data_IF_238145958423
#
_entry.id   IF_238145958423
#
_cell.length_a   1.000
_cell.length_b   1.000
_cell.length_c   1.000
_cell.angle_alpha   90.00
_cell.angle_beta   90.00
_cell.angle_gamma   90.00
#
_symmetry.space_group_name_H-M   'P 1'
#
loop_
_entity.id
_entity.type
_entity.pdbx_description
1 polymer ?
#
# COMPACT_ATOMS: atom_id res chain seq x y z
N UNK A 1 -24.94 19.94 48.28
CA UNK A 1 -23.64 19.28 46.92
C UNK A 1 -22.41 19.66 47.86
N UNK A 2 -21.82 18.82 47.98
CA UNK A 2 -20.31 18.87 48.75
C UNK A 2 -19.22 20.04 47.61
N UNK A 3 -19.09 19.68 46.61
CA UNK A 3 -18.33 20.82 45.40
C UNK A 3 -18.99 22.25 45.39
N UNK A 4 -20.53 22.80 45.78
CA UNK A 4 -20.81 23.74 45.57
C UNK A 4 -21.24 24.10 43.92
N UNK A 5 -20.85 23.35 43.05
CA UNK A 5 -21.24 23.18 41.53
C UNK A 5 -20.04 23.28 41.02
N UNK A 6 -18.57 23.22 41.90
CA UNK A 6 -17.20 23.27 41.18
C UNK A 6 -16.90 22.37 40.32
N UNK A 7 -17.07 20.70 40.96
CA UNK A 7 -17.05 19.54 40.36
C UNK A 7 -15.69 19.24 40.73
N UNK A 8 -15.11 19.65 41.54
CA UNK A 8 -13.48 19.49 42.48
C UNK A 8 -14.22 19.70 43.81
N UNK A 9 -13.08 18.98 44.42
CA UNK A 9 -12.87 19.33 46.02
C UNK A 9 -11.49 19.49 46.22
N UNK A 10 -11.26 20.41 47.58
CA UNK A 10 -9.93 20.62 47.87
C UNK A 10 -9.42 19.82 48.66
N UNK A 11 -8.39 19.18 49.21
CA UNK A 11 -7.87 18.68 50.07
C UNK A 11 -6.53 19.03 50.02
N UNK A 12 -6.34 19.17 51.40
CA UNK A 12 -5.05 19.36 52.04
C UNK A 12 -4.55 18.40 52.68
N UNK A 13 -3.36 18.01 51.47
CA UNK A 13 -2.30 16.89 51.72
C UNK A 13 -0.96 16.76 52.45
N UNK A 14 -0.80 17.05 53.27
CA UNK A 14 0.82 16.77 54.13
C UNK A 14 1.75 16.31 53.61
N UNK A 15 2.56 16.63 53.01
CA UNK A 15 3.54 16.38 51.82
C UNK A 15 4.78 16.75 52.71
N UNK A 16 6.14 15.84 52.49
CA UNK A 16 7.83 16.23 53.39
C UNK A 16 7.87 17.56 53.40
N UNK A 17 7.48 18.01 52.02
CA UNK A 17 7.67 19.74 51.84
C UNK A 17 6.87 20.48 52.87
N UNK A 18 5.45 20.42 53.57
CA UNK A 18 4.51 21.02 53.83
C UNK A 18 3.11 20.83 53.31
N UNK A 19 2.28 21.58 53.86
CA UNK A 19 0.87 21.44 53.08
C UNK A 19 0.79 21.86 52.05
N UNK A 20 -0.13 20.58 51.01
CA UNK A 20 -0.14 21.34 49.80
C UNK A 20 -1.85 21.44 49.59
N UNK A 21 -2.46 22.36 49.31
CA UNK A 21 -3.64 21.60 48.53
C UNK A 21 -3.55 21.16 47.29
N UNK A 22 -4.57 19.89 46.91
CA UNK A 22 -4.56 19.08 45.87
C UNK A 22 -6.12 19.22 45.71
N UNK A 23 -6.38 19.60 44.47
CA UNK A 23 -7.65 19.34 43.93
C UNK A 23 -8.04 17.66 43.51
N UNK A 24 -9.46 17.00 43.56
CA UNK A 24 -9.58 16.05 43.59
C UNK A 24 -11.51 16.36 42.83
N UNK A 25 -11.45 15.39 41.85
CA UNK A 25 -12.99 15.23 41.33
C UNK A 25 -13.73 15.41 42.54
N UNK A 26 -14.86 15.51 42.80
CA UNK A 26 -15.85 16.08 43.36
C UNK A 26 -16.70 14.29 43.10
N UNK A 27 -16.60 13.15 44.39
CA UNK A 27 -17.39 11.70 44.31
C UNK A 27 -19.08 11.99 44.05
N UNK A 28 -19.39 13.06 44.33
CA UNK A 28 -20.94 13.27 44.27
C UNK A 28 -21.41 13.47 43.12
N UNK A 29 -20.37 14.26 42.22
CA UNK A 29 -21.01 14.67 41.04
C UNK A 29 -19.74 14.21 39.57
N UNK A 30 -19.04 12.85 40.27
CA UNK A 30 -17.57 12.84 39.44
C UNK A 30 -17.19 13.82 38.58
N UNK A 31 -16.94 15.05 38.83
CA UNK A 31 -16.21 16.24 38.24
C UNK A 31 -17.19 17.14 37.55
N UNK A 32 -18.61 16.76 37.09
CA UNK A 32 -19.23 17.11 36.17
C UNK A 32 -20.21 18.74 37.31
N UNK A 33 -19.90 18.72 38.42
CA UNK A 33 -20.31 19.99 39.22
C UNK A 33 -21.74 19.97 39.37
N UNK A 34 -22.41 19.06 38.51
CA UNK A 34 -24.18 19.10 38.94
C UNK A 34 -24.34 17.74 39.00
N UNK A 35 -25.39 17.23 39.31
CA UNK A 35 -26.27 16.10 39.46
C UNK A 35 -27.15 15.20 38.92
N UNK A 36 -27.82 14.36 37.90
CA UNK A 36 -28.40 14.19 37.09
C UNK A 36 -29.80 13.29 37.89
N UNK A 37 -31.06 13.86 38.62
CA UNK A 37 -31.76 13.44 39.32
C UNK A 37 -32.87 12.70 38.74
N UNK A 38 -32.96 12.37 37.28
CA UNK A 38 -33.64 10.99 36.70
C UNK A 38 -33.09 11.02 35.40
N UNK A 39 -31.88 10.18 35.36
CA UNK A 39 -31.27 10.12 34.19
C UNK A 39 -32.02 9.41 33.00
N UNK A 40 -31.60 9.40 32.06
CA UNK A 40 -32.26 9.18 30.59
C UNK A 40 -31.92 7.71 30.70
N UNK A 41 -32.91 6.60 30.47
CA UNK A 41 -33.18 5.28 30.08
C UNK A 41 -32.00 4.73 29.27
N UNK A 42 -31.92 5.38 27.95
CA UNK A 42 -31.15 4.95 27.24
C UNK A 42 -29.75 5.47 27.28
N UNK A 43 -29.05 6.36 27.76
CA UNK A 43 -28.05 7.03 27.90
C UNK A 43 -27.65 7.18 29.50
N UNK A 44 -28.34 6.91 30.42
CA UNK A 44 -27.92 6.94 31.80
C UNK A 44 -27.33 8.01 32.35
N UNK A 45 -27.42 9.08 31.73
CA UNK A 45 -26.79 10.51 32.05
C UNK A 45 -25.73 10.70 31.13
N UNK A 46 -25.37 9.63 30.80
CA UNK A 46 -23.57 10.03 29.55
C UNK A 46 -23.87 11.35 28.54
N UNK A 47 -25.37 11.25 28.36
CA UNK A 47 -25.59 11.86 26.98
C UNK A 47 -24.93 11.54 25.67
N UNK A 48 -24.69 10.70 25.76
CA UNK A 48 -24.37 9.69 24.50
C UNK A 48 -25.34 8.66 23.84
N UNK A 49 -25.68 7.68 22.72
CA UNK A 49 -25.92 6.68 22.70
C UNK A 49 -25.21 6.02 21.77
N UNK A 50 -25.45 4.51 21.68
CA UNK A 50 -24.94 4.18 20.48
C UNK A 50 -25.98 3.78 19.09
N UNK A 51 -25.56 4.72 18.08
CA UNK A 51 -26.34 4.55 16.72
C UNK A 51 -24.97 4.37 15.80
N UNK A 52 -25.80 3.74 14.44
CA UNK A 52 -25.20 3.48 13.55
C UNK A 52 -25.28 4.47 12.32
N UNK A 53 -24.19 4.71 12.15
CA UNK A 53 -24.69 5.96 10.85
C UNK A 53 -23.53 5.56 9.44
N UNK A 54 -24.12 5.67 8.55
CA UNK A 54 -23.27 5.42 7.18
C UNK A 54 -22.62 7.15 6.69
N UNK A 55 -20.82 6.70 6.37
CA UNK A 55 -20.31 8.13 6.05
C UNK A 55 -20.09 7.61 5.13
N UNK A 56 -20.17 8.67 4.03
CA UNK A 56 -19.59 8.79 2.61
C UNK A 56 -17.70 9.47 2.77
N UNK A 57 -16.93 8.32 2.55
CA UNK A 57 -15.49 9.04 2.40
C UNK A 57 -15.06 9.31 0.89
N UNK A 58 -14.86 10.46 0.45
CA UNK A 58 -13.59 10.21 -0.58
C UNK A 58 -12.66 9.92 -0.70
N UNK A 59 -12.26 9.16 -1.41
CA UNK A 59 -10.79 8.31 -1.77
C UNK A 59 -10.21 9.56 -2.80
N UNK A 60 -9.06 9.90 -2.33
CA UNK A 60 -8.20 10.71 -3.83
C UNK A 60 -7.69 9.49 -4.49
N UNK A 61 -7.65 9.84 -5.91
CA UNK A 61 -6.50 9.03 -6.60
C UNK A 61 -5.23 8.90 -6.38
N UNK A 62 -4.52 7.81 -6.41
CA UNK A 62 -2.93 7.93 -5.98
C UNK A 62 -2.75 7.63 -4.36
N UNK A 63 -3.74 7.20 -3.60
CA UNK A 63 -3.66 7.34 -2.12
C UNK A 63 -2.69 5.52 -1.95
N UNK A 64 -1.99 5.30 -1.18
CA UNK A 64 -0.94 4.22 -0.84
C UNK A 64 -1.50 3.88 0.72
N UNK A 65 -1.41 2.35 1.05
CA UNK A 65 -1.01 1.59 2.11
C UNK A 65 -0.74 2.46 3.17
N UNK A 66 -1.48 2.88 4.74
CA UNK A 66 -0.73 4.02 5.60
C UNK A 66 -1.30 5.42 5.36
N UNK A 67 -1.82 5.70 4.24
CA UNK A 67 -2.24 7.01 4.36
C UNK A 67 -3.77 6.96 4.75
N UNK A 68 -4.00 8.02 5.75
CA UNK A 68 -5.17 8.14 6.49
C UNK A 68 -5.56 9.14 6.36
N UNK A 69 -7.29 9.24 6.19
CA UNK A 69 -7.89 10.40 5.38
C UNK A 69 -9.08 11.27 7.34
N UNK A 70 -8.83 12.13 7.38
CA UNK A 70 -9.31 12.81 8.75
C UNK A 70 -10.29 13.27 8.47
N UNK A 71 -11.73 13.13 9.04
CA UNK A 71 -12.87 13.46 9.03
C UNK A 71 -12.91 14.07 10.05
N UNK A 72 -12.97 15.61 10.17
CA UNK A 72 -13.06 16.20 11.47
C UNK A 72 -14.08 16.24 11.98
N UNK A 73 -15.09 15.87 13.47
CA UNK A 73 -15.98 16.61 13.69
C UNK A 73 -17.07 14.94 13.70
N UNK A 74 -16.22 13.39 13.28
CA UNK A 74 -17.08 12.41 12.64
C UNK A 74 -16.63 11.52 13.61
N UNK A 75 -16.24 11.27 14.07
CA UNK A 75 -15.83 10.66 15.04
C UNK A 75 -16.63 10.30 16.60
N UNK A 76 -16.93 9.79 17.90
CA UNK A 76 -17.20 9.86 18.68
C UNK A 76 -17.69 11.01 19.33
N UNK A 77 -18.98 11.04 19.73
CA UNK A 77 -19.65 11.95 20.66
C UNK A 77 -18.66 12.36 21.98
N UNK A 78 -18.24 13.25 22.40
CA UNK A 78 -17.98 13.26 23.99
C UNK A 78 -18.72 12.98 25.09
N UNK A 79 -18.16 12.42 26.25
CA UNK A 79 -19.47 12.33 27.20
C UNK A 79 -20.12 14.02 27.47
N UNK A 80 -20.91 13.46 28.53
CA UNK A 80 -21.74 15.30 28.54
C UNK A 80 -22.13 16.20 27.87
N UNK A 81 -22.83 15.70 26.67
CA UNK A 81 -22.34 16.90 25.46
C UNK A 81 -21.71 17.24 25.04
N UNK A 82 -20.30 16.51 25.03
CA UNK A 82 -18.96 17.44 24.37
C UNK A 82 -18.58 17.70 23.22
N UNK A 83 -18.08 18.33 22.45
CA UNK A 83 -17.77 18.05 20.86
C UNK A 83 -17.66 16.48 19.96
N UNK A 84 -17.99 16.66 19.01
CA UNK A 84 -17.51 15.12 18.74
C UNK A 84 -15.62 14.91 18.02
N UNK A 85 -15.18 13.92 18.50
CA UNK A 85 -13.61 14.06 17.85
C UNK A 85 -13.53 13.64 16.44
N UNK A 86 -12.78 13.43 16.09
CA UNK A 86 -12.47 12.94 14.91
C UNK A 86 -12.73 11.30 14.42
N UNK A 87 -12.46 11.31 12.82
CA UNK A 87 -12.61 9.90 12.68
C UNK A 87 -11.05 9.89 11.53
N UNK A 88 -10.41 9.06 11.60
CA UNK A 88 -9.37 8.65 11.02
C UNK A 88 -9.78 7.53 9.78
N UNK A 89 -9.64 7.28 8.63
CA UNK A 89 -9.73 6.49 7.81
C UNK A 89 -8.26 5.84 7.42
N UNK A 90 -8.21 4.90 7.51
CA UNK A 90 -6.72 4.42 7.11
C UNK A 90 -6.74 3.40 5.91
N UNK A 91 -5.82 3.63 4.83
CA UNK A 91 -6.25 2.69 3.43
C UNK A 91 -4.90 1.62 3.61
N UNK A 92 -5.72 0.88 3.13
CA UNK A 92 -4.98 -0.78 2.74
C UNK A 92 -5.53 -0.89 1.50
N UNK A 93 -4.11 -0.84 0.75
CA UNK A 93 -3.99 -1.69 -0.31
C UNK A 93 -3.89 -3.16 -0.71
N UNK A 94 -5.30 -3.57 -1.53
CA UNK A 94 -5.19 -5.48 -1.48
C UNK A 94 -3.93 -5.36 -2.72
N UNK A 95 -3.23 -6.51 -2.59
CA UNK A 95 -2.62 -7.58 -3.67
C UNK A 95 -3.26 -7.48 -5.07
N UNK A 96 -2.74 -7.21 -6.09
CA UNK A 96 -3.22 -7.36 -7.45
C UNK A 96 -2.69 -8.75 -7.95
N UNK A 97 -3.07 -9.17 -9.36
CA UNK A 97 -3.00 -10.65 -9.29
C UNK A 97 -1.57 -10.56 -9.92
N UNK A 98 -1.22 -9.55 -11.11
CA UNK A 98 -0.27 -9.54 -11.64
C UNK A 98 0.42 -8.56 -11.54
N UNK A 99 0.22 -7.16 -11.34
CA UNK A 99 0.54 -6.28 -10.99
C UNK A 99 0.98 -5.62 -9.76
N UNK A 100 2.51 -4.94 -9.41
CA UNK A 100 2.85 -4.95 -8.01
C UNK A 100 3.11 -3.22 -7.79
N UNK A 101 3.15 -2.37 -7.52
CA UNK A 101 3.25 -1.41 -7.17
C UNK A 101 4.11 -1.07 -6.46
N UNK A 102 5.44 0.02 -6.74
CA UNK A 102 6.36 0.42 -6.43
C UNK A 102 6.11 2.51 -6.34
N UNK A 103 5.43 2.79 -5.12
CA UNK A 103 5.29 4.31 -5.27
C UNK A 103 4.32 5.03 -6.58
N UNK A 104 4.47 4.97 -7.56
CA UNK A 104 3.93 5.91 -8.64
C UNK A 104 4.16 4.85 -9.72
N UNK A 105 4.64 4.10 -9.68
CA UNK A 105 5.21 2.91 -10.84
C UNK A 105 4.61 1.45 -10.63
N UNK A 106 4.16 0.83 -11.89
CA UNK A 106 3.73 -0.29 -11.36
C UNK A 106 4.71 -1.05 -12.26
N UNK A 107 4.98 -2.37 -11.73
CA UNK A 107 5.51 -3.36 -12.46
C UNK A 107 4.82 -4.67 -12.96
N UNK A 108 5.20 -5.22 -13.80
CA UNK A 108 4.07 -6.62 -14.60
C UNK A 108 5.22 -7.41 -14.93
N UNK A 109 5.29 -8.74 -15.02
CA UNK A 109 6.30 -9.29 -15.45
C UNK A 109 5.64 -10.50 -16.87
N UNK A 110 5.79 -10.48 -17.74
CA UNK A 110 5.54 -10.57 -18.91
C UNK A 110 6.75 -11.94 -19.28
N UNK A 111 6.12 -13.04 -19.32
CA UNK A 111 6.63 -14.23 -20.13
C UNK A 111 6.20 -14.30 -21.81
N UNK A 112 7.69 -14.91 -22.28
CA UNK A 112 7.41 -14.56 -23.60
C UNK A 112 8.40 -16.17 -24.12
N UNK A 113 7.89 -16.81 -24.78
CA UNK A 113 8.53 -18.02 -25.37
C UNK A 113 10.18 -17.28 -26.17
N UNK A 114 11.26 -18.24 -26.07
CA UNK A 114 12.39 -17.84 -26.86
C UNK A 114 12.03 -17.45 -28.35
N UNK A 115 10.84 -18.04 -28.60
CA UNK A 115 10.67 -18.15 -30.33
C UNK A 115 10.55 -16.28 -30.67
N UNK A 116 9.59 -16.21 -29.80
CA UNK A 116 8.74 -14.62 -29.81
C UNK A 116 9.49 -14.08 -29.89
N UNK A 117 10.68 -14.35 -28.26
CA UNK A 117 11.77 -13.30 -27.53
C UNK A 117 12.69 -12.99 -29.32
N UNK A 118 12.98 -14.40 -29.88
CA UNK A 118 13.92 -14.00 -31.06
C UNK A 118 13.10 -13.41 -32.10
N UNK A 119 12.26 -13.73 -32.79
CA UNK A 119 11.41 -13.24 -33.75
C UNK A 119 11.06 -12.13 -33.75
N UNK A 120 10.61 -11.36 -32.13
CA UNK A 120 9.64 -10.58 -31.77
C UNK A 120 8.51 -10.61 -31.94
N UNK A 121 7.47 -10.14 -31.34
CA UNK A 121 6.17 -10.30 -31.37
C UNK A 121 5.20 -9.07 -30.72
N UNK A 122 4.35 -8.81 -31.09
CA UNK A 122 3.29 -7.87 -30.15
C UNK A 122 2.35 -8.84 -29.29
N UNK A 123 2.21 -7.69 -27.91
CA UNK A 123 1.43 -8.71 -27.03
C UNK A 123 0.59 -7.83 -26.20
N UNK A 124 -0.80 -8.53 -26.11
CA UNK A 124 -1.79 -7.12 -25.61
C UNK A 124 -1.63 -8.05 -23.82
N UNK A 125 -1.67 -6.72 -22.97
CA UNK A 125 -1.58 -6.76 -21.74
C UNK A 125 -2.83 -5.89 -20.94
N UNK A 126 -3.31 -6.46 -19.62
CA UNK A 126 -4.19 -5.95 -19.60
C UNK A 126 -3.46 -4.82 -18.29
N UNK A 127 -3.76 -4.02 -18.42
CA UNK A 127 -3.06 -2.15 -17.66
C UNK A 127 -4.34 -2.03 -16.61
N UNK A 128 -4.57 -1.25 -15.67
CA UNK A 128 -5.66 -0.54 -14.97
C UNK A 128 -6.25 0.55 -15.34
N UNK A 129 -6.29 0.52 -17.03
CA UNK A 129 -6.84 1.65 -17.84
C UNK A 129 -7.62 0.81 -19.13
N UNK A 130 -7.38 -0.88 -19.29
CA UNK A 130 -7.73 -1.63 -20.15
C UNK A 130 -6.36 -1.89 -20.65
N UNK A 131 -7.06 -3.28 -22.08
CA UNK A 131 -5.61 -3.69 -22.83
C UNK A 131 -4.64 -2.26 -23.03
N UNK A 132 -3.41 -2.60 -23.12
CA UNK A 132 -2.41 -2.04 -24.17
C UNK A 132 -1.18 -3.03 -24.27
N UNK A 133 -0.83 -2.67 -25.98
CA UNK A 133 0.15 -3.26 -26.73
C UNK A 133 1.83 -3.26 -26.47
N UNK A 134 2.22 -4.25 -26.62
CA UNK A 134 3.45 -4.28 -25.84
C UNK A 134 4.46 -5.15 -26.87
N UNK A 135 4.81 -3.83 -27.82
CA UNK A 135 5.93 -4.41 -28.77
C UNK A 135 7.36 -5.09 -28.17
N UNK A 136 7.22 -6.37 -28.38
CA UNK A 136 8.51 -7.22 -28.03
C UNK A 136 9.37 -7.10 -29.30
N UNK A 137 10.42 -6.45 -29.04
CA UNK A 137 11.67 -6.43 -30.70
C UNK A 137 12.11 -7.75 -30.77
N UNK A 138 12.39 -7.91 -31.61
CA UNK A 138 13.30 -9.57 -32.31
C UNK A 138 14.49 -9.31 -31.43
N UNK A 139 15.35 -10.41 -30.94
CA UNK A 139 16.28 -10.56 -30.19
C UNK A 139 15.99 -10.39 -28.82
N UNK A 140 15.18 -9.92 -27.86
CA UNK A 140 14.74 -9.57 -26.43
C UNK A 140 15.14 -10.39 -25.91
N UNK A 141 16.25 -10.03 -24.90
CA UNK A 141 16.79 -10.79 -23.61
C UNK A 141 15.83 -10.83 -22.68
N UNK A 142 16.25 -12.23 -21.73
CA UNK A 142 15.45 -12.09 -20.64
C UNK A 142 15.78 -10.76 -19.60
N UNK A 143 15.12 -10.48 -18.89
CA UNK A 143 15.20 -9.60 -17.68
C UNK A 143 15.17 -8.16 -18.88
N UNK A 144 14.86 -7.71 -20.02
CA UNK A 144 14.88 -6.62 -20.39
C UNK A 144 13.63 -6.04 -19.87
N UNK A 145 13.59 -4.35 -19.77
CA UNK A 145 12.28 -3.92 -19.02
C UNK A 145 11.64 -3.01 -20.13
N UNK A 146 10.43 -2.96 -20.42
CA UNK A 146 10.08 -2.31 -21.81
C UNK A 146 9.07 -1.49 -20.63
N UNK A 147 9.07 -0.16 -20.55
CA UNK A 147 8.21 1.25 -20.23
C UNK A 147 7.20 1.71 -20.96
N UNK A 148 6.21 1.55 -20.17
CA UNK A 148 5.08 2.45 -20.68
C UNK A 148 4.42 3.25 -20.05
N UNK A 149 4.56 4.90 -20.90
CA UNK A 149 4.68 6.03 -20.19
C UNK A 149 3.27 6.34 -19.76
N UNK A 150 3.02 6.59 -18.39
CA UNK A 150 1.49 7.56 -18.03
C UNK A 150 0.73 6.04 -17.67
N UNK A 151 0.88 5.05 -17.79
CA UNK A 151 0.18 3.72 -17.70
C UNK A 151 0.34 3.18 -15.82
N UNK A 152 1.25 3.96 -15.26
CA UNK A 152 1.12 3.67 -13.69
C UNK A 152 0.03 4.21 -12.60
N UNK A 153 0.39 4.11 -11.64
CA UNK A 153 -0.46 5.02 -10.33
C UNK A 153 -0.78 6.52 -10.76
N UNK A 154 -1.61 7.01 -10.31
CA UNK A 154 -1.75 8.52 -9.86
C UNK A 154 -1.40 8.88 -8.90
N UNK A 155 -0.06 10.35 -9.24
CA UNK A 155 0.41 10.40 -7.89
C UNK A 155 -0.63 11.83 -7.53
N UNK A 156 -0.63 11.48 -6.02
CA UNK A 156 -1.50 11.82 -5.26
C UNK A 156 -0.85 13.49 -5.13
N UNK A 157 -2.15 14.12 -5.12
CA UNK A 157 -2.38 15.99 -5.73
C UNK A 157 -1.83 16.64 -6.40
N UNK A 158 -1.24 15.84 -7.50
CA UNK A 158 -0.62 16.39 -8.72
C UNK A 158 -1.76 15.57 -9.91
N UNK A 159 -2.03 14.77 -10.13
CA UNK A 159 -3.08 14.21 -11.32
C UNK A 159 -1.96 13.44 -12.03
N UNK A 160 -0.58 14.19 -12.22
CA UNK A 160 -0.33 12.92 -13.60
C UNK A 160 0.08 11.82 -12.99
N UNK A 161 0.94 10.76 -13.86
CA UNK A 161 0.65 9.61 -13.62
C UNK A 161 2.04 8.81 -13.52
N UNK A 162 2.35 7.71 -13.14
CA UNK A 162 3.62 7.25 -13.23
C UNK A 162 3.34 6.22 -14.49
N UNK A 163 4.72 5.53 -14.42
CA UNK A 163 4.86 4.67 -15.73
C UNK A 163 4.57 3.03 -15.32
N UNK A 164 3.79 2.41 -16.42
CA UNK A 164 3.95 0.89 -15.75
C UNK A 164 5.37 0.45 -16.57
N UNK A 165 6.03 -0.99 -15.68
CA UNK A 165 6.95 -1.35 -16.38
C UNK A 165 6.86 -2.59 -16.64
N UNK A 166 7.61 -3.09 -17.76
CA UNK A 166 7.30 -4.76 -18.05
C UNK A 166 8.17 -5.52 -18.23
N UNK A 167 8.63 -6.28 -16.90
CA UNK A 167 9.57 -7.35 -16.98
C UNK A 167 9.24 -8.50 -17.64
N UNK A 168 10.65 -8.68 -18.87
CA UNK A 168 10.50 -10.04 -19.99
C UNK A 168 11.04 -10.87 -19.17
N UNK A 169 10.06 -12.08 -19.06
CA UNK A 169 10.91 -13.30 -19.28
C UNK A 169 10.68 -13.95 -20.02
N UNK A 170 12.26 -14.34 -20.36
CA UNK A 170 11.98 -15.55 -22.05
C UNK A 170 12.12 -17.04 -20.80
N UNK A 171 11.30 -17.63 -21.65
CA UNK A 171 11.18 -19.24 -21.44
C UNK A 171 11.44 -20.20 -22.32
N UNK A 172 12.47 -21.00 -21.57
CA UNK A 172 12.59 -22.14 -22.67
C UNK A 172 11.83 -23.36 -22.38
N UNK A 173 11.42 -23.89 -23.37
CA UNK A 173 10.92 -24.93 -23.57
C UNK A 173 11.92 -26.49 -22.39
N UNK A 174 11.05 -26.75 -21.56
CA UNK A 174 11.40 -27.85 -20.62
C UNK A 174 11.26 -29.32 -21.30
N UNK A 175 10.55 -29.26 -22.24
CA UNK A 175 10.27 -30.69 -22.92
C UNK A 175 10.36 -30.80 -23.92
N UNK A 176 11.19 -31.59 -24.71
CA UNK A 176 11.34 -31.50 -26.74
C UNK A 176 11.02 -32.95 -26.72
N UNK A 177 10.06 -33.13 -27.84
CA UNK A 177 10.49 -34.10 -28.10
C UNK A 177 11.29 -34.28 -29.48
N UNK A 178 11.86 -35.64 -29.88
CA UNK A 178 12.51 -35.62 -30.72
C UNK A 178 12.57 -35.36 -31.55
N UNK A 179 11.42 -34.51 -32.61
CA UNK A 179 11.36 -34.05 -33.79
C UNK A 179 11.71 -32.28 -33.82
N UNK A 180 11.47 -31.72 -32.12
CA UNK A 180 11.73 -30.62 -31.77
C UNK A 180 13.44 -29.96 -31.17
N UNK A 181 13.70 -31.40 -30.61
CA UNK A 181 15.64 -31.63 -30.14
C UNK A 181 15.99 -31.41 -31.86
N UNK A 182 15.90 -31.97 -33.12
CA UNK A 182 16.41 -31.91 -34.08
C UNK A 182 16.35 -30.61 -34.97
N UNK A 183 15.21 -30.11 -34.94
CA UNK A 183 15.46 -28.59 -35.50
C UNK A 183 15.92 -28.02 -34.64
N UNK A 184 15.88 -27.73 -33.54
CA UNK A 184 16.93 -27.08 -32.73
C UNK A 184 18.14 -27.34 -32.55
N UNK A 185 18.82 -28.71 -32.96
CA UNK A 185 20.13 -28.60 -33.19
C UNK A 185 20.31 -28.42 -34.99
N UNK A 186 19.15 -28.27 -35.88
CA UNK A 186 19.51 -27.90 -37.44
C UNK A 186 19.99 -25.99 -37.05
N UNK A 187 19.17 -25.67 -36.22
CA UNK A 187 19.07 -24.31 -36.12
C UNK A 187 20.16 -23.83 -35.45
N UNK A 188 20.70 -24.51 -34.56
CA UNK A 188 22.17 -23.72 -33.75
C UNK A 188 23.62 -24.16 -35.10
N UNK A 189 23.08 -25.56 -35.95
CA UNK A 189 24.28 -25.63 -36.55
C UNK A 189 24.23 -24.36 -38.05
N UNK A 190 22.94 -23.81 -37.99
CA UNK A 190 22.51 -23.03 -39.17
C UNK A 190 23.49 -21.40 -38.62
N UNK A 191 22.99 -21.05 -37.50
CA UNK A 191 24.13 -20.23 -36.76
C UNK A 191 25.44 -19.84 -36.12
N UNK A 192 26.34 -21.57 -37.00
CA UNK A 192 27.57 -21.91 -36.46
C UNK A 192 28.01 -22.08 -34.82
N UNK A 193 26.90 -22.17 -33.93
CA UNK A 193 26.63 -22.61 -32.84
C UNK A 193 26.65 -23.77 -32.25
N UNK A 194 28.08 -24.59 -30.92
CA UNK A 194 27.92 -25.47 -31.10
C UNK A 194 26.44 -25.95 -29.70
N UNK A 195 25.86 -26.56 -29.82
CA UNK A 195 24.76 -26.91 -28.66
C UNK A 195 25.04 -27.27 -27.33
N UNK A 196 26.33 -27.50 -27.03
CA UNK A 196 27.01 -28.15 -25.82
C UNK A 196 27.86 -26.33 -25.59
N UNK A 197 27.87 -25.10 -26.28
CA UNK A 197 28.73 -24.19 -25.74
C UNK A 197 28.27 -23.52 -24.82
N UNK A 198 28.82 -23.11 -23.67
CA UNK A 198 28.84 -22.28 -22.62
C UNK A 198 29.44 -21.05 -22.41
N UNK A 199 29.92 -19.92 -22.37
CA UNK A 199 30.63 -18.77 -21.92
C UNK A 199 30.29 -18.54 -20.42
N UNK A 200 31.18 -18.18 -19.57
CA UNK A 200 31.07 -17.41 -18.42
C UNK A 200 31.46 -16.06 -19.28
N UNK A 201 30.18 -15.20 -18.97
CA UNK A 201 30.64 -14.08 -18.82
C UNK A 201 31.24 -12.76 -17.96
N UNK A 202 32.27 -12.12 -18.31
CA UNK A 202 32.95 -11.67 -17.31
C UNK A 202 32.57 -10.60 -16.19
N UNK A 203 33.04 -9.90 -15.47
CA UNK A 203 32.25 -9.29 -14.15
C UNK A 203 32.12 -7.78 -14.76
N UNK A 204 32.24 -7.44 -16.16
CA UNK A 204 32.10 -6.12 -16.93
C UNK A 204 30.49 -6.11 -17.32
N UNK A 205 29.35 -6.71 -16.89
CA UNK A 205 28.23 -6.86 -17.05
C UNK A 205 27.52 -7.07 -15.78
N UNK A 206 26.63 -6.07 -16.21
CA UNK A 206 25.38 -5.41 -15.30
C UNK A 206 24.88 -6.28 -14.11
N UNK A 207 24.86 -7.25 -14.12
CA UNK A 207 24.19 -8.05 -12.80
C UNK A 207 25.21 -7.85 -11.30
N UNK A 208 26.42 -8.07 -11.76
CA UNK A 208 27.15 -8.41 -10.25
C UNK A 208 27.33 -6.47 -9.68
N UNK A 209 27.20 -5.51 -10.76
CA UNK A 209 26.82 -4.10 -10.30
C UNK A 209 25.40 -3.79 -9.38
N UNK A 210 24.61 -4.58 -9.55
CA UNK A 210 23.35 -4.89 -9.17
C UNK A 210 23.33 -5.03 -7.91
N UNK A 211 24.05 -6.74 -7.97
CA UNK A 211 24.47 -7.12 -6.29
C UNK A 211 25.44 -6.35 -5.71
N UNK A 212 26.08 -5.84 -5.85
CA UNK A 212 27.38 -4.74 -4.81
C UNK A 212 26.07 -3.76 -3.66
N UNK A 213 25.23 -3.30 -4.74
CA UNK A 213 23.95 -2.66 -3.99
C UNK A 213 23.33 -3.15 -2.62
N UNK A 214 23.37 -4.91 -2.74
CA UNK A 214 22.74 -5.40 -1.91
C UNK A 214 23.33 -6.11 -0.35
N UNK A 215 24.53 -5.78 -0.48
CA UNK A 215 25.65 -6.52 0.80
C UNK A 215 26.32 -5.37 1.43
N UNK A 216 25.92 -4.00 1.15
CA UNK A 216 26.03 -2.55 1.83
C UNK A 216 25.14 -2.23 2.79
N UNK A 217 24.13 -2.87 3.16
CA UNK A 217 23.18 -2.29 4.66
C UNK A 217 23.26 -2.95 5.51
#
# INVERSE_FOLDING_TARGET
>A
MTCKGRGETQQVVRSVIGQVMTSRPCNACQGYGSVIKSPCRECAGEGRVRSRQTIDVKIPAGVETGNRIQMSGRGEVGAGGGPAGDLYVEIVEERHEYLVRDGDTLHMALEVTMIAAALGTTVTVESLDGPVDVNVKPGTQSGTSIVIKGKGMTRLRRGDRGDLIIHIEVITPTKLSKDEEKILRSFAEARGEKANEAHVKGQDGSIFSKLKGVFHK
#
